data_IF_139574296868
#
_entry.id   IF_139574296868
#
_cell.length_a   1.000
_cell.length_b   1.000
_cell.length_c   1.000
_cell.angle_alpha   90.00
_cell.angle_beta   90.00
_cell.angle_gamma   90.00
#
_symmetry.space_group_name_H-M   'P 1'
#
loop_
_entity.id
_entity.type
_entity.pdbx_description
1 polymer ?
#
# COMPACT_ATOMS: atom_id res chain seq x y z
N UNK A 1 -5.65 -19.88 2.08
CA UNK A 1 -5.55 -20.89 0.36
C UNK A 1 -5.25 -19.70 -0.45
N UNK A 2 -4.09 -19.15 -1.65
CA UNK A 2 -3.89 -18.21 -2.18
C UNK A 2 -4.86 -18.74 -3.41
N UNK A 3 -5.43 -17.38 -3.43
CA UNK A 3 -6.34 -17.43 -5.02
C UNK A 3 -5.25 -17.28 -6.20
N UNK A 4 -5.46 -17.67 -7.40
CA UNK A 4 -4.34 -17.38 -8.41
C UNK A 4 -4.34 -16.08 -8.95
N UNK A 5 -4.76 -15.53 -8.44
CA UNK A 5 -4.94 -13.51 -9.39
C UNK A 5 -3.94 -12.83 -8.18
N UNK A 6 -2.84 -13.05 -7.49
CA UNK A 6 -2.11 -13.01 -6.92
C UNK A 6 -0.56 -13.33 -6.53
N UNK A 7 -0.47 -13.83 -7.97
CA UNK A 7 0.78 -14.18 -8.61
C UNK A 7 1.06 -13.21 -9.68
N UNK A 8 2.51 -13.12 -9.92
CA UNK A 8 3.35 -12.18 -11.22
C UNK A 8 2.92 -13.67 -12.37
N UNK A 9 3.02 -13.32 -13.66
CA UNK A 9 3.49 -14.40 -14.98
C UNK A 9 4.66 -13.75 -15.00
N UNK A 10 5.61 -14.73 -15.91
CA UNK A 10 6.93 -14.37 -16.10
C UNK A 10 7.37 -13.06 -17.56
N UNK A 11 5.82 -12.85 -18.11
CA UNK A 11 5.88 -11.34 -18.48
C UNK A 11 6.10 -10.01 -18.06
N UNK A 12 4.61 -10.47 -16.92
CA UNK A 12 5.25 -9.48 -16.14
C UNK A 12 5.98 -9.39 -15.10
N UNK A 13 6.87 -9.87 -14.62
CA UNK A 13 7.80 -9.92 -14.03
C UNK A 13 9.01 -9.43 -14.93
N UNK A 14 9.18 -9.87 -16.29
CA UNK A 14 10.34 -9.10 -17.34
C UNK A 14 9.71 -7.60 -17.73
N UNK A 15 8.19 -7.37 -17.62
CA UNK A 15 8.08 -5.76 -18.04
C UNK A 15 8.47 -5.78 -17.04
N UNK A 16 8.55 -5.79 -15.45
CA UNK A 16 8.85 -4.66 -14.07
C UNK A 16 10.36 -4.95 -14.62
N UNK A 17 11.16 -5.76 -14.91
CA UNK A 17 12.25 -5.32 -15.23
C UNK A 17 12.74 -4.36 -16.32
N UNK A 18 12.31 -4.16 -17.27
CA UNK A 18 12.43 -3.51 -18.22
C UNK A 18 11.68 -1.96 -17.90
N UNK A 19 10.90 -1.96 -17.16
CA UNK A 19 9.95 -0.94 -16.96
C UNK A 19 9.93 -0.17 -15.52
N UNK A 20 10.15 -1.13 -14.51
CA UNK A 20 10.42 -0.47 -13.52
C UNK A 20 9.16 -0.10 -12.28
N UNK A 21 8.08 -0.96 -13.78
CA UNK A 21 7.03 -0.91 -12.27
C UNK A 21 6.26 -1.97 -12.92
N UNK A 22 4.96 -2.42 -12.39
CA UNK A 22 3.93 -3.42 -12.65
C UNK A 22 2.86 -3.12 -12.28
N UNK A 23 1.42 -3.25 -13.11
CA UNK A 23 0.27 -3.17 -12.81
C UNK A 23 -0.28 -2.50 -14.13
N UNK A 24 -2.08 -2.31 -13.54
CA UNK A 24 -2.69 -2.16 -12.82
C UNK A 24 -2.98 -3.72 -11.80
N UNK A 25 -2.71 -4.18 -10.62
CA UNK A 25 -3.38 -5.24 -9.84
C UNK A 25 -4.97 -5.32 -9.16
N UNK A 26 -5.64 -5.70 -9.47
CA UNK A 26 -6.88 -5.55 -8.36
C UNK A 26 -6.28 -6.33 -6.61
N UNK A 27 -6.69 -5.48 -5.94
CA UNK A 27 -6.21 -5.71 -4.44
C UNK A 27 -7.43 -6.29 -3.92
N UNK A 28 -8.64 -5.89 -4.10
CA UNK A 28 -9.79 -6.36 -3.66
C UNK A 28 -11.16 -5.53 -4.02
N UNK A 29 -12.28 -5.97 -3.65
CA UNK A 29 -13.19 -5.19 -4.38
C UNK A 29 -13.27 -3.48 -4.04
N UNK A 30 -13.93 -2.54 -5.21
CA UNK A 30 -13.96 -1.35 -4.97
C UNK A 30 -14.87 -0.99 -3.50
N UNK A 31 -15.69 -1.40 -3.09
CA UNK A 31 -16.38 -1.71 -1.80
C UNK A 31 -15.44 -2.29 -0.29
N UNK A 32 -14.62 -3.04 -0.59
CA UNK A 32 -13.82 -3.57 0.49
C UNK A 32 -12.71 -2.35 0.54
N UNK A 33 -12.60 -2.12 -0.04
CA UNK A 33 -11.50 -0.88 -0.32
C UNK A 33 -11.91 0.41 0.27
N UNK A 34 -13.17 1.03 -0.44
CA UNK A 34 -13.91 2.00 0.53
C UNK A 34 -14.14 1.68 2.18
N UNK A 35 -13.97 0.72 2.89
CA UNK A 35 -14.43 0.33 3.64
C UNK A 35 -13.16 0.80 4.64
N UNK A 36 -11.52 1.21 4.02
CA UNK A 36 -11.00 1.08 4.69
C UNK A 36 -11.07 2.72 4.58
N UNK A 37 -11.16 3.70 3.70
CA UNK A 37 -11.45 5.32 4.01
C UNK A 37 -11.27 5.96 5.14
N UNK A 38 -12.36 5.16 5.89
CA UNK A 38 -12.84 6.08 7.69
C UNK A 38 -11.72 5.67 8.40
N UNK A 39 -11.13 5.02 8.40
CA UNK A 39 -9.83 4.93 9.47
C UNK A 39 -8.94 5.83 8.26
N UNK A 40 -8.35 6.31 7.41
CA UNK A 40 -7.52 7.24 7.02
C UNK A 40 -8.30 8.43 7.13
N UNK A 41 -9.46 9.06 6.84
CA UNK A 41 -9.86 9.87 7.44
C UNK A 41 -10.39 10.75 8.29
N UNK A 42 -10.50 9.86 9.65
CA UNK A 42 -10.94 9.77 10.84
C UNK A 42 -9.67 9.48 11.49
N UNK A 43 -8.71 9.01 11.55
CA UNK A 43 -7.81 8.18 12.74
C UNK A 43 -6.33 8.50 12.23
N UNK A 44 -6.63 9.64 10.73
CA UNK A 44 -4.80 9.45 10.22
C UNK A 44 -4.69 10.66 9.70
N UNK A 45 -5.08 11.32 9.13
CA UNK A 45 -5.04 12.38 8.37
C UNK A 45 -5.92 13.73 9.67
N UNK A 46 -4.64 14.57 9.93
CA UNK A 46 -4.90 15.43 10.76
C UNK A 46 -4.38 15.16 12.08
N UNK A 47 -3.97 14.00 12.24
CA UNK A 47 -3.62 13.55 13.75
C UNK A 47 -2.27 13.59 14.09
N UNK A 48 -1.87 13.98 15.22
CA UNK A 48 -0.36 13.63 15.53
C UNK A 48 -0.03 11.98 15.84
N UNK A 49 0.94 11.48 14.87
CA UNK A 49 0.86 10.50 14.84
C UNK A 49 1.65 9.62 16.78
N UNK A 50 1.05 8.86 17.14
CA UNK A 50 1.85 8.35 18.44
C UNK A 50 3.22 7.85 18.32
N UNK A 51 3.20 7.62 16.84
CA UNK A 51 4.71 7.02 17.38
C UNK A 51 6.05 8.31 17.10
N UNK A 52 5.67 9.09 16.13
CA UNK A 52 6.50 10.41 15.92
C UNK A 52 6.11 12.10 16.98
N UNK A 53 4.82 11.70 17.68
CA UNK A 53 4.64 12.55 18.75
C UNK A 53 4.40 14.38 17.56
N UNK A 54 4.40 14.39 16.02
CA UNK A 54 3.61 15.52 14.88
C UNK A 54 3.06 14.77 13.82
N UNK A 55 1.91 15.50 13.74
CA UNK A 55 1.30 15.36 12.35
C UNK A 55 1.86 14.79 11.53
N UNK A 56 1.34 12.95 10.93
CA UNK A 56 1.87 12.41 9.96
C UNK A 56 1.12 11.28 9.48
N UNK A 57 0.98 10.87 8.14
CA UNK A 57 0.66 10.33 7.82
C UNK A 57 1.38 8.91 7.64
N UNK A 58 2.76 8.80 8.42
CA UNK A 58 3.68 8.08 7.92
C UNK A 58 3.30 6.79 9.29
N UNK A 59 3.69 5.60 8.90
CA UNK A 59 4.19 4.24 9.29
C UNK A 59 2.61 4.07 10.48
N UNK A 60 1.35 4.47 9.82
CA UNK A 60 0.41 3.94 10.66
C UNK A 60 0.25 2.51 10.85
N UNK A 61 0.55 1.97 9.46
CA UNK A 61 0.31 0.34 10.00
C UNK A 61 1.02 0.02 11.55
N UNK A 62 1.63 0.55 11.94
CA UNK A 62 2.30 0.04 13.06
C UNK A 62 1.38 0.27 14.63
N UNK A 63 0.62 1.28 14.21
CA UNK A 63 -0.66 1.79 15.27
C UNK A 63 -2.25 1.38 14.66
N UNK A 64 -2.41 1.25 13.39
CA UNK A 64 -3.52 1.14 13.04
C UNK A 64 -4.22 -0.54 12.94
N UNK A 65 -4.57 -1.13 13.30
CA UNK A 65 -4.96 -2.90 12.89
C UNK A 65 -5.65 -2.53 11.11
N UNK A 66 -6.80 -1.63 11.19
CA UNK A 66 -7.00 -1.41 9.87
C UNK A 66 -5.79 -1.29 8.65
N UNK A 67 -4.99 -0.51 8.76
CA UNK A 67 -4.11 0.17 8.07
C UNK A 67 -3.18 -1.09 7.97
N UNK A 68 -2.37 -1.81 9.12
CA UNK A 68 -1.89 -3.04 9.21
C UNK A 68 -2.35 -4.14 8.00
N UNK A 69 -3.58 -4.30 7.86
CA UNK A 69 -4.56 -5.51 7.32
C UNK A 69 -4.02 -4.95 5.88
N UNK A 70 -4.42 -3.75 5.37
CA UNK A 70 -4.34 -3.50 4.12
C UNK A 70 -2.84 -3.56 3.76
N UNK A 71 -1.76 -2.88 4.64
CA UNK A 71 -0.61 -3.16 4.12
C UNK A 71 0.13 -4.63 4.28
N UNK A 72 -0.02 -5.53 4.81
CA UNK A 72 -0.12 -6.78 4.80
C UNK A 72 -0.96 -7.95 4.08
N UNK A 73 -1.32 -7.20 3.05
CA UNK A 73 -2.60 -8.29 2.42
C UNK A 73 -1.67 -9.17 1.63
N UNK A 74 -2.28 -10.04 1.59
CA UNK A 74 -1.58 -11.52 1.13
C UNK A 74 -0.78 -11.37 -0.61
N UNK A 75 -1.64 -10.79 -1.08
CA UNK A 75 -1.52 -10.42 -2.23
C UNK A 75 -0.97 -9.43 -3.04
N UNK A 76 -0.61 -8.54 -2.03
CA UNK A 76 1.02 -7.74 -2.02
C UNK A 76 1.96 -8.44 -1.66
N UNK A 77 2.31 -9.38 -0.82
CA UNK A 77 3.22 -10.05 -0.56
C UNK A 77 3.78 -10.67 -1.63
N UNK A 78 2.20 -11.69 -2.01
CA UNK A 78 2.92 -12.77 -2.78
C UNK A 78 3.37 -12.39 -3.95
N UNK A 79 2.88 -11.02 -4.73
CA UNK A 79 3.29 -10.70 -5.72
C UNK A 79 4.80 -10.03 -5.65
N UNK A 80 5.16 -9.32 -4.41
CA UNK A 80 6.40 -8.92 -3.93
C UNK A 80 7.79 -9.82 -3.74
N UNK A 81 7.25 -11.27 -3.13
CA UNK A 81 7.97 -11.90 -2.99
C UNK A 81 8.74 -12.88 -4.19
N UNK A 82 8.19 -12.82 -5.26
CA UNK A 82 8.65 -13.21 -6.86
C UNK A 82 9.54 -11.77 -7.22
N UNK A 83 9.54 -10.85 -6.74
CA UNK A 83 10.67 -9.70 -7.21
C UNK A 83 11.64 -9.23 -6.22
N UNK A 84 11.31 -9.69 -5.01
CA UNK A 84 12.31 -9.02 -4.16
C UNK A 84 13.24 -10.51 -3.47
N UNK A 85 12.46 -12.18 -3.48
CA UNK A 85 12.73 -12.88 -2.75
C UNK A 85 11.96 -13.15 -1.04
N UNK A 86 12.22 -14.18 -0.76
CA UNK A 86 10.96 -14.77 0.00
C UNK A 86 10.71 -14.05 0.92
N UNK A 87 11.95 -13.23 1.73
CA UNK A 87 12.03 -12.72 3.32
C UNK A 87 11.89 -11.22 2.46
N UNK A 88 10.72 -10.46 3.00
CA UNK A 88 10.82 -9.09 2.69
C UNK A 88 10.46 -8.82 4.12
N UNK A 89 10.40 -7.54 4.30
CA UNK A 89 9.60 -6.30 5.43
C UNK A 89 9.23 -5.33 4.96
N UNK A 90 8.19 -4.81 5.74
CA UNK A 90 7.17 -3.22 5.49
C UNK A 90 8.16 -2.40 6.30
N UNK A 91 9.53 -1.86 5.85
CA UNK A 91 10.34 -0.73 6.46
C UNK A 91 9.57 0.05 6.76
N UNK A 92 7.93 0.51 6.02
CA UNK A 92 7.47 2.19 5.68
C UNK A 92 5.94 1.76 4.93
N UNK A 93 5.13 2.52 5.48
CA UNK A 93 3.82 3.37 4.91
C UNK A 93 4.01 5.08 4.86
N UNK A 94 3.42 4.61 3.48
CA UNK A 94 2.98 6.62 3.43
C UNK A 94 1.53 6.33 3.00
N UNK A 95 0.73 7.77 3.64
CA UNK A 95 -0.53 7.61 3.00
C UNK A 95 -0.47 9.04 1.83
N UNK A 96 -1.21 9.05 0.41
CA UNK A 96 -0.88 10.26 -0.01
C UNK A 96 -2.24 10.79 -0.40
N UNK A 97 -2.56 11.67 0.61
CA UNK A 97 -4.14 12.22 0.03
C UNK A 97 -4.04 13.51 -0.91
N UNK A 98 -4.94 13.51 -1.71
CA UNK A 98 -4.69 14.72 -2.95
C UNK A 98 -6.16 15.71 -2.33
N UNK A 99 -6.65 16.39 -1.23
CA UNK A 99 -7.87 16.93 -1.43
C UNK A 99 -7.88 17.22 -2.80
N UNK A 100 -9.15 18.22 -3.18
CA UNK A 100 -9.58 19.32 -4.51
C UNK A 100 -8.60 20.16 -4.26
N UNK A 101 -7.84 20.65 -4.97
CA UNK A 101 -7.09 21.88 -5.50
C UNK A 101 -5.48 21.02 -4.75
N UNK A 102 -5.63 20.44 -4.19
CA UNK A 102 -3.90 20.30 -4.17
C UNK A 102 -2.88 19.86 -5.49
N UNK A 103 -1.61 20.49 -5.03
CA UNK A 103 -0.42 20.44 -5.94
C UNK A 103 -0.05 18.93 -6.07
N UNK A 104 0.36 18.81 -7.81
CA UNK A 104 0.77 17.75 -8.27
C UNK A 104 1.88 16.83 -7.04
N UNK A 105 2.39 15.59 -7.34
CA UNK A 105 3.88 15.31 -6.98
C UNK A 105 4.37 15.72 -8.04
N UNK A 106 5.89 16.40 -7.82
CA UNK A 106 6.75 16.57 -8.54
C UNK A 106 7.64 15.11 -9.15
N UNK A 107 7.94 14.69 -10.18
CA UNK A 107 8.62 14.15 -10.56
C UNK A 107 10.03 14.09 -9.32
N UNK A 108 10.42 12.99 -8.81
CA UNK A 108 11.47 12.41 -8.03
C UNK A 108 11.55 10.83 -8.20
#
# INVERSE_FOLDING_TARGET
MTSANDRLSDDEIQFFHENGFAGPFQLCSPEEMAGYRPEFYNNVLGQVSPLYGFETVRDWHLCSPTIHKLVTHPAIANRLTQLLGPDILIWRSDLFPKPPGAPETVWH
#
